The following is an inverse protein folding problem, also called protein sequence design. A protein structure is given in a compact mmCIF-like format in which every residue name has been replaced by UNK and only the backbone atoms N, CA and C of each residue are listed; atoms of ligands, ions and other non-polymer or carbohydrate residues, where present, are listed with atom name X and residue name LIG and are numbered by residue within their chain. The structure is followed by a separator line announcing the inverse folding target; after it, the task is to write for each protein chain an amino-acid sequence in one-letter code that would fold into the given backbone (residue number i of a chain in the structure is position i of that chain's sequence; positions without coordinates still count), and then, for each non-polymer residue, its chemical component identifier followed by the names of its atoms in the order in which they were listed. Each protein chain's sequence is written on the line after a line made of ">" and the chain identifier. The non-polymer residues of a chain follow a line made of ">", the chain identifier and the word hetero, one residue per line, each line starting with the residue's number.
data_IF_808188203289
#
_entry.id   IF_808188203289
#
_cell.length_a   1.000
_cell.length_b   1.000
_cell.length_c   1.000
_cell.angle_alpha   90.00
_cell.angle_beta   90.00
_cell.angle_gamma   90.00
#
_symmetry.space_group_name_H-M   'P 1'
#
loop_
_entity.id
_entity.type
_entity.pdbx_description
1 polymer ?
#
# COMPACT_ATOMS: atom_id res chain seq x y z
N UNK A 1 -36.54 54.01 1.81
CA UNK A 1 -36.04 55.03 1.24
C UNK A 1 -34.19 55.12 1.25
N UNK A 2 -33.97 54.66 -0.10
CA UNK A 2 -32.50 54.58 -0.58
C UNK A 2 -31.76 55.67 -0.10
N UNK A 3 -31.21 56.71 0.98
CA UNK A 3 -30.15 57.80 0.34
C UNK A 3 -29.73 57.22 -0.27
N UNK A 4 -29.49 58.21 -1.52
CA UNK A 4 -28.53 58.61 -2.29
C UNK A 4 -27.43 59.20 -2.17
N UNK A 5 -26.54 58.06 -1.51
CA UNK A 5 -24.86 58.63 -1.13
C UNK A 5 -24.06 59.30 -2.51
N UNK A 6 -24.52 60.80 -2.17
CA UNK A 6 -24.02 61.86 -2.97
C UNK A 6 -22.25 61.35 -3.13
N UNK A 7 -22.28 61.02 -4.28
CA UNK A 7 -20.90 60.94 -5.13
C UNK A 7 -20.08 62.13 -4.94
N UNK A 8 -18.93 61.93 -4.11
CA UNK A 8 -17.99 63.35 -4.11
C UNK A 8 -16.81 63.17 -4.81
N UNK A 9 -17.04 63.93 -5.81
CA UNK A 9 -16.16 64.58 -7.04
C UNK A 9 -14.64 65.34 -6.55
N UNK A 10 -13.32 64.62 -6.37
CA UNK A 10 -12.02 64.92 -6.34
C UNK A 10 -11.93 66.19 -7.23
N UNK A 11 -11.77 66.86 -7.01
CA UNK A 11 -11.07 68.10 -8.05
C UNK A 11 -9.43 68.22 -7.96
N UNK A 12 -8.69 68.08 -6.93
CA UNK A 12 -7.48 68.26 -6.40
C UNK A 12 -7.06 67.48 -5.17
N UNK A 13 -6.02 66.41 -5.04
CA UNK A 13 -5.15 66.02 -4.05
C UNK A 13 -4.44 67.28 -3.54
N UNK A 14 -4.44 67.50 -2.61
CA UNK A 14 -3.55 68.67 -1.58
C UNK A 14 -2.12 68.34 -0.71
N UNK A 15 -2.77 66.89 -0.30
CA UNK A 15 -1.06 65.72 0.37
C UNK A 15 -1.55 64.54 0.15
N UNK A 16 -0.81 64.08 -0.46
CA UNK A 16 0.88 64.11 -0.73
C UNK A 16 0.79 65.18 -2.31
N UNK A 17 1.90 65.78 -2.65
CA UNK A 17 1.90 66.25 -3.86
C UNK A 17 2.04 65.27 -4.78
N UNK A 18 1.40 64.74 -5.23
CA UNK A 18 1.32 63.69 -6.67
C UNK A 18 2.01 64.43 -7.94
N UNK A 19 3.23 64.60 -8.28
CA UNK A 19 3.66 64.43 -9.40
C UNK A 19 3.17 63.70 -10.26
N UNK A 20 2.83 63.82 -11.71
CA UNK A 20 2.35 63.05 -12.83
C UNK A 20 3.47 62.19 -13.09
N UNK A 21 3.15 60.94 -12.83
CA UNK A 21 3.82 59.46 -13.10
C UNK A 21 4.18 59.34 -14.44
N UNK A 22 5.02 59.72 -14.86
CA UNK A 22 5.61 59.37 -16.45
C UNK A 22 5.31 57.91 -17.02
N UNK A 23 4.47 57.80 -18.10
CA UNK A 23 4.29 56.83 -18.35
C UNK A 23 4.35 56.58 -20.15
N UNK A 24 4.94 55.20 -20.27
CA UNK A 24 5.28 54.80 -21.85
C UNK A 24 4.75 53.60 -22.53
N UNK A 25 4.11 53.51 -23.25
CA UNK A 25 3.08 52.80 -24.40
C UNK A 25 2.24 51.77 -23.07
N UNK A 26 1.94 52.33 -21.98
CA UNK A 26 0.88 52.03 -21.12
C UNK A 26 1.78 51.65 -19.89
N UNK A 27 3.20 51.17 -19.54
CA UNK A 27 3.54 51.01 -18.36
C UNK A 27 3.72 52.38 -17.79
N UNK A 28 4.11 52.01 -15.92
CA UNK A 28 4.34 53.28 -15.00
C UNK A 28 5.23 52.44 -14.17
N UNK A 29 5.88 53.48 -13.66
CA UNK A 29 6.67 52.90 -12.46
C UNK A 29 6.15 52.21 -11.64
N UNK A 30 6.87 50.91 -10.95
CA UNK A 30 6.25 49.89 -10.04
C UNK A 30 4.95 48.74 -10.39
N UNK A 31 4.48 49.15 -11.86
CA UNK A 31 3.77 48.52 -12.58
C UNK A 31 4.15 46.80 -12.58
N UNK A 32 3.40 45.46 -12.36
CA UNK A 32 3.53 44.73 -12.17
C UNK A 32 3.14 44.50 -13.76
N UNK A 33 4.39 43.83 -15.12
CA UNK A 33 4.10 43.60 -16.24
C UNK A 33 4.22 41.93 -16.01
N UNK A 34 3.38 41.22 -16.87
CA UNK A 34 3.47 40.16 -17.44
C UNK A 34 4.01 39.52 -18.71
N UNK A 35 4.56 38.44 -18.52
CA UNK A 35 5.04 37.73 -19.75
C UNK A 35 4.91 36.43 -19.58
N UNK A 36 3.41 35.95 -20.60
CA UNK A 36 3.25 34.66 -20.21
C UNK A 36 2.94 34.00 -18.76
N UNK A 37 3.86 33.48 -18.27
CA UNK A 37 4.05 32.60 -16.55
C UNK A 37 4.87 33.10 -16.37
N UNK A 38 5.89 34.68 -16.45
CA UNK A 38 6.77 35.07 -15.73
C UNK A 38 6.07 36.82 -15.28
N UNK A 39 5.95 37.35 -14.41
CA UNK A 39 5.85 38.16 -13.56
C UNK A 39 7.12 39.19 -13.39
N UNK A 40 7.06 40.20 -13.35
CA UNK A 40 8.03 41.54 -13.25
C UNK A 40 7.56 42.66 -12.59
N UNK A 41 8.66 43.72 -12.54
CA UNK A 41 8.33 45.25 -11.85
C UNK A 41 8.99 45.99 -12.70
N UNK A 42 8.08 47.03 -13.05
CA UNK A 42 8.97 48.12 -13.89
C UNK A 42 9.58 49.16 -12.90
N UNK A 43 10.66 49.05 -12.36
CA UNK A 43 11.53 49.79 -11.96
C UNK A 43 12.28 50.83 -12.43
N UNK A 44 12.14 50.97 -13.83
CA UNK A 44 13.01 52.80 -14.10
C UNK A 44 11.90 52.67 -15.87
N UNK A 45 11.80 53.99 -16.39
CA UNK A 45 11.25 54.40 -17.52
C UNK A 45 11.79 55.60 -17.68
N UNK A 46 12.26 55.77 -18.43
CA UNK A 46 13.40 57.30 -19.36
C UNK A 46 12.71 57.75 -20.81
N UNK A 47 11.71 58.02 -20.57
CA UNK A 47 11.39 58.43 -21.80
C UNK A 47 12.47 59.31 -23.07
N UNK A 48 13.42 59.82 -22.66
CA UNK A 48 14.08 60.22 -23.49
C UNK A 48 15.37 58.91 -24.42
N UNK A 49 15.29 57.96 -23.38
CA UNK A 49 15.70 56.63 -23.96
C UNK A 49 15.52 55.92 -25.24
N UNK A 50 16.29 55.33 -25.71
CA UNK A 50 15.66 54.16 -27.29
C UNK A 50 14.81 52.91 -26.67
N UNK A 51 15.48 52.69 -25.21
CA UNK A 51 14.88 51.38 -24.47
C UNK A 51 14.18 52.36 -23.22
N UNK A 52 12.92 52.55 -23.60
CA UNK A 52 12.46 53.65 -22.59
C UNK A 52 11.51 52.53 -21.10
N UNK A 53 11.59 51.88 -21.13
CA UNK A 53 11.13 50.53 -19.62
C UNK A 53 12.24 49.40 -19.41
N UNK A 54 12.54 49.61 -18.03
CA UNK A 54 13.22 48.59 -17.65
C UNK A 54 12.46 47.75 -16.48
N UNK A 55 12.47 46.52 -16.81
CA UNK A 55 11.56 45.48 -16.23
C UNK A 55 12.03 44.83 -15.37
N UNK A 56 12.01 44.56 -13.95
CA UNK A 56 13.27 43.45 -13.21
C UNK A 56 12.17 42.40 -13.00
N UNK A 57 12.41 41.13 -13.53
CA UNK A 57 12.19 40.06 -13.66
C UNK A 57 11.86 38.94 -12.55
N UNK A 58 11.42 38.36 -11.73
CA UNK A 58 11.03 37.94 -10.67
C UNK A 58 12.41 36.75 -10.30
N UNK A 59 13.52 36.18 -11.73
CA UNK A 59 14.14 35.19 -11.31
C UNK A 59 15.60 35.36 -12.52
N UNK A 60 14.97 37.01 -13.04
CA UNK A 60 16.19 37.81 -14.34
C UNK A 60 16.68 38.76 -13.87
N UNK A 61 17.60 38.92 -13.95
CA UNK A 61 18.62 40.61 -14.14
C UNK A 61 17.65 41.42 -14.45
N UNK A 62 17.14 42.86 -14.37
CA UNK A 62 16.77 44.15 -14.52
C UNK A 62 17.16 43.74 -16.11
N UNK A 63 15.74 44.09 -17.11
CA UNK A 63 16.24 44.05 -18.68
C UNK A 63 15.29 45.60 -19.08
N UNK A 64 15.99 46.11 -19.96
CA UNK A 64 15.21 47.71 -20.86
C UNK A 64 14.85 47.32 -22.09
N UNK A 65 13.88 47.59 -22.36
CA UNK A 65 12.58 47.04 -23.51
C UNK A 65 12.55 48.27 -24.56
N UNK A 66 12.15 48.23 -25.53
CA UNK A 66 11.88 49.08 -26.73
C UNK A 66 10.15 49.09 -26.65
N UNK A 67 9.39 49.91 -27.16
CA UNK A 67 8.53 50.28 -27.48
C UNK A 67 7.46 48.67 -28.24
N UNK A 68 8.12 48.55 -29.48
CA UNK A 68 8.12 47.47 -30.20
C UNK A 68 8.21 46.20 -29.82
N UNK A 69 9.30 45.49 -29.08
CA UNK A 69 9.80 44.63 -28.00
C UNK A 69 8.77 44.50 -27.30
N UNK A 70 8.30 45.14 -26.32
CA UNK A 70 7.37 45.08 -25.33
C UNK A 70 6.00 44.76 -26.13
N UNK A 71 5.52 45.31 -27.32
CA UNK A 71 4.11 44.88 -28.07
C UNK A 71 4.66 43.15 -28.72
N UNK A 72 5.85 42.71 -29.71
CA UNK A 72 6.11 41.54 -30.33
C UNK A 72 6.08 40.43 -29.26
N UNK A 73 6.68 40.96 -27.86
CA UNK A 73 6.80 40.00 -26.44
C UNK A 73 5.72 39.67 -26.08
N UNK A 74 4.81 40.64 -26.22
CA UNK A 74 3.56 40.24 -25.29
C UNK A 74 3.45 41.00 -24.09
N UNK A 75 4.41 42.05 -23.49
CA UNK A 75 4.41 42.14 -22.50
C UNK A 75 3.35 42.89 -22.22
N UNK A 76 2.76 43.00 -20.76
CA UNK A 76 1.03 43.69 -20.34
C UNK A 76 1.70 44.02 -19.43
N UNK A 77 0.61 45.38 -19.23
CA UNK A 77 0.99 45.28 -17.45
C UNK A 77 -0.23 44.94 -17.16
N UNK A 78 0.17 44.15 -16.02
CA UNK A 78 -1.55 43.51 -15.37
C UNK A 78 -2.18 44.24 -14.36
N UNK A 79 -3.27 44.69 -14.56
CA UNK A 79 -4.61 45.26 -14.28
C UNK A 79 -4.08 45.10 -12.78
N UNK A 80 -4.21 46.39 -12.05
CA UNK A 80 -4.04 45.98 -10.46
C UNK A 80 -5.26 46.64 -9.77
N UNK A 81 -5.93 47.17 -10.38
CA UNK A 81 -7.26 48.09 -9.64
C UNK A 81 -8.45 47.18 -10.05
N UNK A 82 -8.81 46.07 -9.78
CA UNK A 82 -10.14 45.38 -10.22
C UNK A 82 -10.96 45.42 -9.81
N UNK A 83 -12.05 46.25 -9.78
CA UNK A 83 -13.24 46.39 -9.35
C UNK A 83 -14.40 45.66 -8.69
N UNK A 84 -14.48 45.40 -7.41
CA UNK A 84 -15.19 45.33 -6.57
C UNK A 84 -14.24 43.91 -5.58
N UNK A 85 -13.16 44.01 -6.19
CA UNK A 85 -12.17 43.42 -5.91
C UNK A 85 -10.62 43.76 -4.92
N UNK A 86 -10.25 44.93 -5.07
CA UNK A 86 -9.66 45.59 -4.79
C UNK A 86 -10.12 46.47 -3.51
N UNK A 87 -9.12 46.25 -2.65
CA UNK A 87 -8.95 47.35 -1.28
C UNK A 87 -7.92 48.07 -1.27
N UNK A 88 -8.01 49.36 -1.46
CA UNK A 88 -6.97 50.27 -1.50
C UNK A 88 -6.67 51.00 0.23
N UNK A 89 -5.48 51.72 0.07
CA UNK A 89 -5.47 52.64 1.69
C UNK A 89 -5.21 53.96 0.88
N UNK A 90 -5.17 54.83 1.69
CA UNK A 90 -4.36 56.04 1.77
C UNK A 90 -3.09 56.32 2.57
N UNK A 91 -2.09 57.35 1.88
CA UNK A 91 -0.97 57.56 2.37
C UNK A 91 -1.19 58.63 3.56
N UNK A 92 -0.38 58.25 4.82
CA UNK A 92 -1.19 59.10 5.72
C UNK A 92 -0.71 60.35 5.72
N UNK A 93 -1.90 61.26 6.56
CA UNK A 93 -2.21 62.57 6.10
C UNK A 93 -2.92 63.11 5.32
N UNK A 94 -3.63 62.03 3.78
CA UNK A 94 -4.19 62.34 2.90
C UNK A 94 -5.17 63.40 2.83
N UNK A 95 -5.19 64.50 1.68
CA UNK A 95 -6.30 65.80 2.36
C UNK A 95 -6.19 65.37 0.56
N UNK A 96 -7.62 65.90 0.09
CA UNK A 96 -8.19 66.12 -1.27
C UNK A 96 -8.98 67.36 -0.99
N UNK A 97 -9.14 68.34 -2.03
CA UNK A 97 -10.26 69.08 -2.53
C UNK A 97 -11.26 68.41 -3.07
N UNK A 98 -12.62 68.65 -2.70
CA UNK A 98 -13.86 68.83 -3.60
C UNK A 98 -14.34 69.17 -4.43
N UNK A 99 -15.21 69.18 -5.65
CA UNK A 99 -15.52 69.74 -6.31
C UNK A 99 -16.70 71.19 -5.69
N UNK A 100 -16.73 70.71 -4.98
CA UNK A 100 -17.71 72.04 -4.16
C UNK A 100 -16.81 72.76 -3.04
N UNK A 101 -15.64 72.47 -2.86
CA UNK A 101 -14.57 73.56 -2.29
C UNK A 101 -14.38 72.84 -1.01
N UNK A 102 -15.14 72.01 -0.54
CA UNK A 102 -14.66 71.05 0.92
C UNK A 102 -13.46 70.55 0.91
N UNK A 103 -12.55 70.31 2.12
CA UNK A 103 -11.50 69.46 2.18
C UNK A 103 -11.69 68.23 3.45
N UNK A 104 -11.39 66.84 2.20
CA UNK A 104 -11.72 66.02 2.92
C UNK A 104 -10.34 65.29 3.35
N UNK A 105 -10.16 65.12 4.71
CA UNK A 105 -8.78 63.97 5.20
C UNK A 105 -8.85 63.04 5.63
N UNK A 106 -8.16 61.93 4.81
CA UNK A 106 -8.10 60.75 5.23
C UNK A 106 -7.71 60.39 5.78
N UNK A 107 -7.73 59.60 6.80
CA UNK A 107 -7.38 58.38 7.79
C UNK A 107 -6.44 57.27 7.68
N UNK A 108 -5.46 56.78 8.15
CA UNK A 108 -4.22 56.35 7.60
C UNK A 108 -4.67 54.72 7.68
N UNK A 109 -5.66 54.31 8.44
CA UNK A 109 -6.79 53.09 8.56
C UNK A 109 -7.84 53.01 7.77
N UNK A 110 -7.87 53.82 6.98
CA UNK A 110 -9.53 53.74 6.50
C UNK A 110 -9.24 52.69 5.33
N UNK A 111 -10.19 51.86 4.76
CA UNK A 111 -10.02 50.76 3.90
C UNK A 111 -11.10 51.25 2.97
N UNK A 112 -10.64 51.34 1.50
CA UNK A 112 -11.23 51.92 0.22
C UNK A 112 -11.75 50.99 -0.67
N UNK A 113 -12.82 50.33 -1.09
CA UNK A 113 -13.56 49.63 -1.88
C UNK A 113 -13.19 49.82 -3.27
N UNK A 114 -12.34 49.38 -4.45
CA UNK A 114 -12.79 49.99 -5.72
C UNK A 114 -13.97 49.33 -6.15
N UNK A 115 -14.87 50.38 -6.52
CA UNK A 115 -16.19 50.24 -7.17
C UNK A 115 -16.25 50.33 -8.83
N UNK A 116 -15.40 51.31 -9.28
CA UNK A 116 -15.19 50.86 -10.76
C UNK A 116 -13.68 51.75 -11.32
N UNK A 117 -13.68 51.38 -12.41
CA UNK A 117 -12.42 51.97 -12.98
C UNK A 117 -12.50 52.11 -14.41
N UNK A 118 -12.23 53.13 -14.46
CA UNK A 118 -12.56 53.54 -15.92
C UNK A 118 -11.22 54.02 -16.53
N UNK A 119 -10.82 54.61 -17.86
CA UNK A 119 -9.73 55.18 -18.78
C UNK A 119 -9.56 56.35 -18.03
N UNK A 120 -9.97 56.90 -17.42
CA UNK A 120 -9.53 58.19 -16.66
C UNK A 120 -9.85 58.70 -15.47
N UNK A 121 -10.66 57.78 -14.81
CA UNK A 121 -11.17 58.00 -13.48
C UNK A 121 -10.98 56.93 -12.60
N UNK A 122 -11.05 56.77 -11.06
CA UNK A 122 -11.36 55.49 -10.46
C UNK A 122 -12.44 56.34 -9.53
N UNK A 123 -13.20 55.24 -8.97
CA UNK A 123 -14.85 55.40 -7.55
C UNK A 123 -14.36 54.67 -6.77
N UNK A 124 -13.95 54.62 -5.45
CA UNK A 124 -13.83 54.28 -4.37
C UNK A 124 -15.19 54.71 -3.35
N UNK A 125 -15.43 52.94 -2.60
CA UNK A 125 -15.87 53.77 -1.27
C UNK A 125 -15.35 53.20 -0.15
N UNK A 126 -15.73 54.06 0.66
CA UNK A 126 -15.32 53.66 2.19
C UNK A 126 -15.97 52.80 2.68
N UNK A 127 -15.22 51.72 2.94
CA UNK A 127 -15.92 50.43 3.65
C UNK A 127 -16.74 50.60 4.88
N UNK A 128 -16.24 51.24 6.08
CA UNK A 128 -16.66 51.72 7.17
C UNK A 128 -17.66 52.86 6.86
N UNK A 129 -17.93 54.18 6.50
CA UNK A 129 -18.61 55.24 5.98
C UNK A 129 -19.53 55.28 4.59
N UNK A 130 -19.44 53.86 4.19
CA UNK A 130 -19.87 53.86 2.69
C UNK A 130 -20.10 55.31 1.62
N UNK A 131 -19.03 56.20 2.07
CA UNK A 131 -18.95 57.29 1.39
C UNK A 131 -18.19 57.06 0.41
N UNK A 132 -18.78 57.39 -1.38
CA UNK A 132 -17.92 57.18 -2.46
C UNK A 132 -17.16 58.68 -3.26
N UNK A 133 -15.88 58.61 -3.37
CA UNK A 133 -15.43 59.21 -3.74
C UNK A 133 -14.98 59.09 -5.24
N UNK A 134 -14.94 59.90 -6.67
CA UNK A 134 -14.26 59.68 -7.97
C UNK A 134 -12.77 60.66 -7.69
N UNK A 135 -11.83 59.81 -8.22
CA UNK A 135 -10.41 60.37 -8.62
C UNK A 135 -10.16 60.35 -9.46
N UNK A 136 -9.53 61.25 -10.16
CA UNK A 136 -8.24 60.96 -11.51
C UNK A 136 -7.60 60.43 -11.35
N UNK A 137 -7.45 58.88 -12.29
CA UNK A 137 -6.93 57.60 -12.42
C UNK A 137 -5.16 57.99 -11.82
N UNK A 138 -4.80 59.51 -13.01
CA UNK A 138 -3.22 59.63 -12.78
C UNK A 138 -3.09 60.63 -11.39
N UNK A 139 -4.06 60.91 -11.00
CA UNK A 139 -3.95 61.74 -9.79
C UNK A 139 -4.26 60.83 -8.67
N UNK A 140 -4.18 59.77 -8.53
CA UNK A 140 -4.65 59.24 -7.25
C UNK A 140 -3.41 58.23 -6.68
N UNK A 141 -3.43 59.07 -4.82
CA UNK A 141 -2.65 58.72 -4.00
C UNK A 141 -2.35 57.43 -3.30
N UNK A 142 -3.62 56.58 -3.52
CA UNK A 142 -3.99 55.16 -2.77
C UNK A 142 -3.15 54.40 -2.77
N UNK A 143 -2.67 53.42 -2.32
CA UNK A 143 -2.32 52.26 -2.40
C UNK A 143 -3.24 51.02 -2.32
N UNK A 144 -2.68 49.92 -2.99
CA UNK A 144 -3.26 48.45 -2.76
C UNK A 144 -2.86 47.64 -1.96
N UNK A 145 -3.64 47.69 -0.86
CA UNK A 145 -3.92 47.03 0.53
C UNK A 145 -4.09 45.24 0.50
N UNK A 146 -4.97 44.81 -0.71
CA UNK A 146 -5.42 44.05 -0.32
C UNK A 146 -6.60 43.31 -1.68
N UNK A 147 -5.98 42.46 -2.14
CA UNK A 147 -6.89 41.80 -3.18
C UNK A 147 -8.17 40.87 -2.79
N UNK A 148 -9.71 41.06 -2.74
CA UNK A 148 -10.48 39.65 -2.81
C UNK A 148 -10.32 38.44 -3.83
N UNK A 149 -9.75 37.58 -3.55
CA UNK A 149 -10.03 36.36 -4.41
C UNK A 149 -10.84 35.61 -4.07
N UNK A 150 -11.98 35.79 -5.01
CA UNK A 150 -13.62 34.88 -5.01
C UNK A 150 -12.73 33.75 -5.62
N UNK A 151 -13.06 32.36 -4.83
CA UNK A 151 -12.74 31.03 -5.60
C UNK A 151 -14.10 31.03 -6.41
N UNK A 152 -13.30 30.37 -7.76
CA UNK A 152 -14.72 30.14 -8.13
C UNK A 152 -15.39 29.45 -7.74
N UNK A 153 -16.76 29.38 -7.42
CA UNK A 153 -17.69 28.27 -7.01
C UNK A 153 -17.70 27.12 -8.24
N UNK A 154 -16.47 26.14 -7.14
CA UNK A 154 -16.92 25.11 -7.70
C UNK A 154 -18.00 23.88 -7.27
N UNK A 155 -18.86 24.04 -8.19
CA UNK A 155 -20.49 23.38 -7.97
C UNK A 155 -19.77 22.41 -7.27
N UNK A 156 -20.26 22.55 -5.97
CA UNK A 156 -20.15 21.54 -4.70
C UNK A 156 -20.85 20.20 -5.06
N UNK A 157 -20.77 19.33 -5.49
CA UNK A 157 -21.25 18.10 -5.23
C UNK A 157 -20.71 17.47 -4.00
N UNK A 158 -20.62 17.14 -3.43
CA UNK A 158 -19.95 16.57 -2.01
C UNK A 158 -19.78 15.37 -2.52
N UNK A 159 -18.75 15.34 -1.74
CA UNK A 159 -17.41 13.96 -2.03
C UNK A 159 -17.84 12.87 -1.93
N UNK A 160 -19.14 12.96 -1.13
CA UNK A 160 -20.06 11.85 -1.21
C UNK A 160 -20.68 11.03 -2.05
N UNK A 161 -20.71 12.15 -3.08
CA UNK A 161 -21.75 11.94 -4.09
C UNK A 161 -21.14 11.17 -5.75
N UNK A 162 -19.33 12.07 -5.37
CA UNK A 162 -18.74 11.16 -6.46
C UNK A 162 -18.21 9.73 -6.41
N UNK A 163 -18.63 8.99 -7.28
CA UNK A 163 -18.08 7.37 -7.66
C UNK A 163 -16.63 7.02 -6.72
N UNK A 164 -16.49 5.91 -6.50
CA UNK A 164 -15.40 5.70 -5.84
C UNK A 164 -14.82 5.20 -6.65
N UNK A 165 -12.89 5.77 -6.76
CA UNK A 165 -12.48 4.89 -7.63
C UNK A 165 -11.99 3.52 -7.56
N UNK A 166 -11.42 3.16 -9.19
CA UNK A 166 -11.21 1.42 -8.83
C UNK A 166 -10.15 1.34 -7.26
N UNK A 167 -9.70 2.04 -7.33
CA UNK A 167 -8.42 1.81 -6.51
C UNK A 167 -9.03 1.77 -4.93
N UNK A 168 -10.00 2.84 -4.76
CA UNK A 168 -10.45 2.76 -3.60
C UNK A 168 -11.49 2.00 -3.16
N UNK A 169 -12.54 1.72 -4.26
CA UNK A 169 -12.98 0.21 -3.89
C UNK A 169 -12.16 -1.32 -4.05
N UNK A 170 -10.75 -1.00 -4.37
CA UNK A 170 -9.55 -2.30 -4.41
C UNK A 170 -9.88 -2.54 -2.46
N UNK A 171 -8.95 -1.08 -2.10
CA UNK A 171 -8.60 -0.82 -0.52
C UNK A 171 -9.78 -1.15 -0.10
N UNK A 172 -11.00 -0.46 0.01
CA UNK A 172 -12.04 -0.64 0.92
C UNK A 172 -12.48 -2.44 0.90
N UNK A 173 -11.89 -2.90 -0.25
CA UNK A 173 -12.52 -4.56 -0.22
C UNK A 173 -11.55 -5.52 0.90
N UNK A 174 -10.63 -4.65 0.34
CA UNK A 174 -9.02 -5.64 1.35
C UNK A 174 -9.55 -5.53 2.75
N UNK A 175 -9.95 -4.34 2.90
CA UNK A 175 -10.25 -4.09 4.41
C UNK A 175 -10.89 -4.33 4.83
N UNK A 176 -12.37 -4.82 4.36
CA UNK A 176 -13.64 -5.19 4.78
C UNK A 176 -13.48 -6.72 4.60
N UNK A 177 -12.84 -7.40 3.93
CA UNK A 177 -12.56 -8.78 3.90
C UNK A 177 -11.63 -9.81 5.23
N UNK A 178 -10.43 -8.82 5.65
CA UNK A 178 -9.81 -8.81 6.75
C UNK A 178 -10.57 -8.38 8.38
N UNK A 179 -11.08 -7.79 8.02
CA UNK A 179 -12.36 -7.52 9.39
C UNK A 179 -13.29 -8.35 9.58
N UNK A 180 -14.79 -8.44 8.36
CA UNK A 180 -15.29 -9.05 8.40
C UNK A 180 -15.65 -11.10 7.62
N UNK A 181 -14.62 -11.06 7.26
CA UNK A 181 -14.32 -12.13 6.72
C UNK A 181 -14.03 -13.64 7.75
N UNK A 182 -15.16 -14.46 7.68
CA UNK A 182 -15.10 -15.40 8.51
C UNK A 182 -13.60 -17.16 7.99
N UNK A 183 -12.86 -17.08 8.08
CA UNK A 183 -11.85 -17.86 7.63
C UNK A 183 -12.05 -19.20 7.50
N UNK A 184 -13.40 -19.53 8.81
CA UNK A 184 -13.65 -21.33 8.99
C UNK A 184 -14.74 -21.19 7.52
N UNK A 185 -15.33 -20.65 6.64
CA UNK A 185 -15.82 -20.56 5.55
C UNK A 185 -14.64 -20.96 4.33
N UNK A 186 -13.62 -21.06 4.34
CA UNK A 186 -12.45 -21.14 3.36
C UNK A 186 -12.51 -22.38 2.93
N UNK A 187 -13.09 -23.22 3.69
CA UNK A 187 -12.49 -24.90 3.59
C UNK A 187 -14.39 -25.11 2.80
N UNK A 188 -14.86 -24.77 2.93
CA UNK A 188 -15.99 -24.91 2.01
C UNK A 188 -16.26 -23.73 0.83
N UNK A 189 -15.59 -23.06 0.60
CA UNK A 189 -15.79 -22.01 -0.07
C UNK A 189 -16.35 -22.77 -1.68
N UNK A 190 -17.51 -21.91 -2.08
CA UNK A 190 -18.42 -22.16 -3.07
C UNK A 190 -18.62 -20.93 -3.40
N UNK A 191 -18.82 -20.89 -5.20
CA UNK A 191 -19.30 -19.77 -5.87
C UNK A 191 -20.44 -18.20 -5.21
N UNK A 192 -21.46 -19.70 -4.70
CA UNK A 192 -22.72 -18.79 -3.79
C UNK A 192 -21.94 -17.92 -2.34
N UNK A 193 -21.02 -18.81 -1.70
CA UNK A 193 -20.60 -18.30 -0.66
C UNK A 193 -19.98 -17.03 -1.46
N UNK A 194 -19.02 -17.12 -2.07
CA UNK A 194 -18.35 -15.82 -2.78
C UNK A 194 -19.38 -14.88 -3.33
N UNK A 195 -20.17 -15.28 -3.59
CA UNK A 195 -21.61 -14.21 -4.52
C UNK A 195 -22.08 -13.21 -3.16
N UNK A 196 -22.26 -14.09 -2.13
CA UNK A 196 -23.08 -13.91 -0.92
C UNK A 196 -22.63 -12.81 0.28
N UNK A 197 -20.92 -12.82 0.08
CA UNK A 197 -19.75 -12.12 1.17
C UNK A 197 -19.99 -10.50 -0.08
N UNK A 198 -19.73 -11.05 -1.24
CA UNK A 198 -20.01 -10.15 -2.24
C UNK A 198 -20.95 -9.05 -2.04
N UNK A 199 -22.10 -9.70 -1.71
CA UNK A 199 -23.27 -8.72 -1.71
C UNK A 199 -23.44 -7.84 -0.45
N UNK A 200 -22.83 -8.81 0.32
CA UNK A 200 -22.92 -7.92 2.04
C UNK A 200 -21.63 -6.70 1.73
N UNK A 201 -20.42 -6.69 1.29
CA UNK A 201 -19.58 -5.58 0.98
C UNK A 201 -20.22 -4.84 0.28
N UNK A 202 -20.72 -5.29 -0.99
CA UNK A 202 -22.17 -4.00 -1.37
C UNK A 202 -22.67 -3.06 -0.98
N UNK A 203 -23.24 -3.48 -0.12
CA UNK A 203 -24.48 -3.56 0.59
C UNK A 203 -23.43 -2.22 2.06
N UNK A 204 -22.35 -2.50 2.16
CA UNK A 204 -21.75 -1.90 3.20
C UNK A 204 -21.52 -0.51 2.60
N UNK A 205 -20.57 -0.40 1.23
CA UNK A 205 -20.65 1.01 0.37
C UNK A 205 -22.13 1.50 0.88
N UNK A 206 -21.62 2.80 1.63
CA UNK A 206 -22.27 3.84 1.16
C UNK A 206 -22.64 4.94 -0.20
N UNK A 207 -21.74 4.94 -0.58
CA UNK A 207 -21.21 5.88 -1.89
C UNK A 207 -21.67 4.96 -3.21
N UNK A 208 -22.56 5.57 -4.11
CA UNK A 208 -22.97 5.25 -5.49
C UNK A 208 -21.34 4.70 -6.28
N UNK A 209 -21.33 3.45 -6.58
CA UNK A 209 -20.41 2.64 -7.30
C UNK A 209 -20.52 2.12 -8.41
N UNK A 210 -20.02 1.76 -9.60
CA UNK A 210 -19.86 1.40 -10.96
C UNK A 210 -19.84 -0.28 -11.08
N UNK A 211 -21.15 -0.64 -11.62
CA UNK A 211 -20.76 -2.05 -10.89
C UNK A 211 -19.63 -3.20 -11.76
N UNK A 212 -19.27 -2.71 -12.94
CA UNK A 212 -18.23 -2.82 -13.33
C UNK A 212 -16.77 -3.03 -12.67
N UNK A 213 -16.66 -2.06 -12.11
CA UNK A 213 -15.46 -1.41 -10.97
C UNK A 213 -15.18 -1.76 -9.94
N UNK A 214 -16.54 -2.87 -9.41
CA UNK A 214 -16.77 -3.06 -8.52
C UNK A 214 -16.47 -4.73 -8.15
N UNK A 215 -16.77 -4.94 -9.66
CA UNK A 215 -16.78 -6.65 -9.75
C UNK A 215 -15.43 -6.86 -10.29
N UNK A 216 -14.52 -5.89 -10.66
CA UNK A 216 -13.11 -6.42 -10.88
C UNK A 216 -12.30 -5.45 -9.67
N UNK A 217 -12.51 -4.69 -8.84
CA UNK A 217 -11.81 -4.75 -7.51
C UNK A 217 -12.24 -5.38 -6.73
N UNK A 218 -13.08 -5.93 -6.50
CA UNK A 218 -13.39 -7.66 -5.56
C UNK A 218 -12.99 -8.71 -6.02
N UNK A 219 -12.73 -9.11 -6.97
CA UNK A 219 -11.77 -10.04 -7.95
C UNK A 219 -10.69 -10.06 -7.44
N UNK A 220 -10.49 -9.16 -7.67
CA UNK A 220 -8.96 -8.69 -7.28
C UNK A 220 -8.00 -8.81 -5.57
N UNK A 221 -8.98 -8.04 -4.93
CA UNK A 221 -9.09 -8.02 -3.26
C UNK A 221 -9.19 -9.55 -3.04
N UNK A 222 -10.15 -9.91 -3.38
CA UNK A 222 -10.65 -11.66 -3.15
C UNK A 222 -9.67 -12.43 -3.36
N UNK A 223 -8.99 -12.48 -4.66
CA UNK A 223 -8.25 -13.47 -4.90
C UNK A 223 -6.78 -13.06 -4.04
N UNK A 224 -6.15 -11.84 -4.31
CA UNK A 224 -4.97 -11.47 -2.97
C UNK A 224 -5.51 -12.56 -1.85
N UNK A 225 -6.82 -11.62 -0.62
CA UNK A 225 -7.15 -12.02 0.19
C UNK A 225 -6.57 -13.90 0.77
N UNK A 226 -7.35 -14.62 -0.67
CA UNK A 226 -7.15 -15.90 -0.70
C UNK A 226 -5.57 -16.08 -0.42
N UNK A 227 -4.94 -15.59 -1.48
CA UNK A 227 -2.83 -16.41 -1.82
C UNK A 227 -2.70 -15.56 0.06
N UNK A 228 -3.08 -14.99 0.82
CA UNK A 228 -2.92 -14.39 2.31
C UNK A 228 -3.17 -15.85 2.97
N UNK A 229 -4.66 -16.04 3.10
CA UNK A 229 -4.87 -16.87 3.77
C UNK A 229 -4.40 -18.43 3.58
N UNK A 230 -4.08 -18.89 1.94
CA UNK A 230 -3.17 -20.08 2.17
C UNK A 230 -2.01 -19.67 2.68
N UNK A 231 -1.05 -18.88 2.89
CA UNK A 231 0.27 -19.08 4.06
C UNK A 231 -0.45 -18.66 5.64
N UNK A 232 -1.32 -18.05 5.79
CA UNK A 232 -1.58 -17.65 7.07
C UNK A 232 -2.29 -19.37 7.81
N UNK A 233 -3.04 -19.45 6.95
CA UNK A 233 -4.73 -20.49 7.90
C UNK A 233 -4.06 -21.95 7.09
N UNK A 234 -3.61 -21.59 5.24
CA UNK A 234 -4.52 -22.73 4.87
C UNK A 234 -5.42 -23.45 4.15
N UNK A 235 -5.25 -24.67 4.25
CA UNK A 235 -6.72 -25.34 4.00
C UNK A 235 -6.66 -26.73 3.99
N UNK A 236 -7.50 -27.27 5.33
CA UNK A 236 -7.77 -28.35 6.16
C UNK A 236 -6.50 -27.83 6.88
N UNK A 237 -5.82 -27.12 7.51
CA UNK A 237 -4.56 -27.30 8.59
C UNK A 237 -3.36 -26.98 7.44
N UNK A 238 -3.42 -27.49 6.65
CA UNK A 238 -2.41 -27.43 5.26
C UNK A 238 -2.37 -26.30 4.75
N UNK A 239 -0.77 -25.81 5.04
CA UNK A 239 -0.24 -24.33 4.52
C UNK A 239 0.73 -24.31 2.88
N UNK A 240 0.35 -23.14 2.45
CA UNK A 240 1.91 -22.87 1.44
C UNK A 240 3.35 -23.30 2.01
N UNK A 241 3.75 -24.33 1.70
CA UNK A 241 5.31 -24.65 2.29
C UNK A 241 5.50 -26.09 3.00
N UNK A 242 4.05 -26.72 3.20
CA UNK A 242 4.28 -27.83 4.32
C UNK A 242 4.81 -28.68 3.44
N UNK A 243 5.54 -29.18 4.20
CA UNK A 243 6.42 -30.21 3.53
C UNK A 243 5.52 -31.71 3.54
N UNK A 244 5.28 -32.66 2.64
CA UNK A 244 4.54 -33.98 2.46
C UNK A 244 5.64 -34.93 2.31
N UNK A 245 5.14 -35.86 2.30
CA UNK A 245 6.31 -37.04 2.37
C UNK A 245 4.93 -38.40 1.72
N UNK A 246 5.38 -38.93 0.49
CA UNK A 246 4.57 -40.10 0.47
C UNK A 246 6.00 -41.02 0.31
N UNK A 247 5.21 -41.98 1.02
CA UNK A 247 5.14 -43.39 1.16
C UNK A 247 5.34 -44.62 0.27
N UNK A 248 5.97 -44.68 -0.71
CA UNK A 248 6.03 -45.88 -2.13
C UNK A 248 6.27 -47.65 -0.86
N UNK A 249 4.94 -47.67 0.55
CA UNK A 249 4.99 -49.35 0.58
C UNK A 249 3.67 -49.72 0.36
N UNK A 250 3.99 -51.25 -0.61
CA UNK A 250 2.48 -51.77 -1.17
C UNK A 250 1.51 -52.42 0.02
N UNK A 251 1.44 -51.50 1.14
CA UNK A 251 1.26 -51.56 2.53
C UNK A 251 -0.33 -50.81 1.92
N UNK A 252 -0.39 -49.74 1.36
CA UNK A 252 -1.31 -48.46 1.15
C UNK A 252 -2.91 -48.62 0.98
N UNK A 253 -2.60 -49.88 -0.06
CA UNK A 253 -3.94 -50.26 -0.31
C UNK A 253 -4.68 -51.78 0.94
N UNK A 254 -3.78 -52.13 2.22
CA UNK A 254 -4.47 -52.86 2.92
C UNK A 254 -4.33 -52.22 4.11
N UNK A 255 -3.66 -50.70 4.08
CA UNK A 255 -3.94 -50.36 5.94
C UNK A 255 -5.12 -49.59 5.89
N UNK A 256 -5.45 -48.93 4.50
CA UNK A 256 -6.74 -48.40 4.69
C UNK A 256 -7.86 -48.60 4.63
N UNK A 257 -7.88 -50.39 4.36
CA UNK A 257 -8.78 -51.11 4.65
C UNK A 257 -9.23 -51.63 6.35
N UNK A 258 -7.73 -51.70 7.06
CA UNK A 258 -8.03 -51.93 8.34
C UNK A 258 -7.82 -50.87 9.37
N UNK A 259 -7.37 -49.49 9.46
CA UNK A 259 -7.28 -48.40 10.51
C UNK A 259 -8.80 -47.80 10.93
N UNK A 260 -10.12 -47.72 10.02
CA UNK A 260 -10.98 -47.16 10.25
C UNK A 260 -12.48 -47.77 10.78
N UNK A 261 -12.17 -49.01 11.19
CA UNK A 261 -13.57 -50.10 11.25
C UNK A 261 -14.30 -49.27 12.26
N UNK A 262 -14.08 -47.74 12.92
CA UNK A 262 -15.04 -46.95 13.84
C UNK A 262 -15.80 -46.07 12.93
N UNK A 263 -15.03 -45.46 11.73
CA UNK A 263 -15.92 -44.48 11.18
C UNK A 263 -17.06 -44.93 10.08
N UNK A 264 -18.33 -43.95 10.60
CA UNK A 264 -19.89 -43.99 10.23
C UNK A 264 -20.14 -44.69 8.39
N UNK A 265 -20.55 -45.59 8.85
CA UNK A 265 -21.04 -45.96 7.47
C UNK A 265 -21.16 -45.37 5.96
N UNK A 266 -21.79 -44.15 6.36
CA UNK A 266 -21.81 -43.09 5.15
C UNK A 266 -20.82 -42.46 4.57
N UNK A 267 -19.49 -42.52 5.35
CA UNK A 267 -18.12 -41.69 5.02
C UNK A 267 -17.68 -42.48 3.60
N UNK A 268 -17.49 -43.98 4.16
CA UNK A 268 -17.11 -45.23 3.36
C UNK A 268 -17.77 -45.52 1.77
N UNK A 269 -19.35 -45.37 1.64
CA UNK A 269 -20.22 -44.72 0.36
C UNK A 269 -19.33 -44.01 -0.36
N UNK A 270 -19.15 -42.77 0.20
CA UNK A 270 -18.96 -41.39 -0.25
C UNK A 270 -16.86 -41.75 -0.99
N UNK A 271 -15.85 -42.33 -0.11
CA UNK A 271 -14.84 -42.72 -0.92
C UNK A 271 -14.77 -43.66 -1.33
N UNK A 272 -16.08 -45.08 -1.49
CA UNK A 272 -15.92 -46.15 -2.69
C UNK A 272 -16.53 -45.18 -4.14
N UNK A 273 -17.73 -44.12 -3.43
CA UNK A 273 -18.28 -43.52 -4.84
C UNK A 273 -16.88 -42.63 -5.30
N UNK A 274 -16.28 -42.02 -5.03
CA UNK A 274 -15.05 -41.26 -5.57
C UNK A 274 -14.31 -42.04 -6.15
N UNK A 275 -13.64 -43.14 -5.52
CA UNK A 275 -12.69 -44.30 -5.69
C UNK A 275 -13.53 -45.02 -7.16
N UNK A 276 -14.70 -45.41 -7.36
CA UNK A 276 -15.63 -45.87 -8.19
C UNK A 276 -15.44 -44.68 -9.74
N UNK A 277 -15.34 -43.67 -9.17
CA UNK A 277 -15.68 -42.28 -10.14
C UNK A 277 -14.44 -42.44 -11.39
N UNK A 278 -13.13 -42.49 -10.74
CA UNK A 278 -12.30 -42.88 -11.72
C UNK A 278 -11.43 -43.30 -11.25
N UNK A 279 -11.11 -44.54 -11.31
CA UNK A 279 -9.88 -45.51 -11.13
C UNK A 279 -8.68 -45.09 -12.55
N UNK A 280 -9.10 -44.58 -13.49
CA UNK A 280 -8.18 -44.04 -14.08
C UNK A 280 -7.34 -42.89 -13.80
N UNK A 281 -8.24 -41.87 -13.38
CA UNK A 281 -7.44 -40.66 -12.62
C UNK A 281 -6.18 -41.16 -11.74
N UNK A 282 -6.46 -42.26 -11.13
CA UNK A 282 -5.42 -42.79 -9.72
C UNK A 282 -4.64 -43.43 -10.07
N UNK A 283 -5.13 -44.30 -11.59
CA UNK A 283 -3.50 -44.75 -12.12
C UNK A 283 -2.72 -43.88 -13.00
N UNK A 284 -3.28 -42.39 -13.33
CA UNK A 284 -2.39 -41.21 -14.32
C UNK A 284 -1.98 -40.62 -13.33
N UNK A 285 -2.25 -40.04 -12.11
CA UNK A 285 -1.75 -39.75 -10.76
C UNK A 285 -0.36 -40.72 -10.49
N UNK A 286 -0.87 -41.98 -10.32
CA UNK A 286 0.22 -42.85 -10.23
C UNK A 286 1.39 -43.02 -10.95
N UNK A 287 1.11 -42.82 -12.36
CA UNK A 287 1.74 -42.67 -13.52
C UNK A 287 3.08 -41.10 -13.09
N UNK A 288 2.21 -40.34 -12.59
CA UNK A 288 2.83 -38.71 -12.52
C UNK A 288 3.80 -38.89 -11.20
N UNK A 289 3.68 -39.58 -10.24
CA UNK A 289 3.98 -40.32 -9.26
C UNK A 289 5.20 -41.41 -9.77
N UNK A 290 6.98 -41.41 -9.78
CA UNK A 290 7.77 -42.12 -10.45
C UNK A 290 7.63 -43.14 -9.50
N UNK A 291 7.01 -44.63 -10.23
CA UNK A 291 7.36 -46.15 -9.72
C UNK A 291 8.75 -46.12 -10.11
N UNK A 292 10.01 -45.79 -9.39
CA UNK A 292 11.42 -46.00 -9.18
C UNK A 292 11.44 -47.50 -9.48
N UNK A 293 11.79 -47.99 -10.52
CA UNK A 293 12.60 -49.43 -10.42
C UNK A 293 13.13 -49.95 -9.06
N UNK A 294 12.78 -51.12 -8.41
CA UNK A 294 13.67 -51.77 -7.29
C UNK A 294 14.74 -52.11 -7.94
N UNK A 295 15.78 -51.25 -7.43
CA UNK A 295 17.11 -51.34 -7.01
C UNK A 295 17.39 -50.80 -5.52
N UNK A 296 17.70 -51.49 -4.66
CA UNK A 296 18.09 -51.38 -3.50
C UNK A 296 17.33 -50.84 -2.56
N UNK A 297 16.56 -51.66 -1.74
CA UNK A 297 16.41 -51.91 -0.08
C UNK A 297 16.01 -50.23 1.11
N UNK A 298 15.86 -49.58 0.14
CA UNK A 298 15.27 -48.78 1.11
C UNK A 298 13.97 -48.19 0.66
N UNK A 299 12.25 -48.74 1.26
CA UNK A 299 11.09 -47.91 0.67
C UNK A 299 11.40 -46.86 0.39
N UNK A 300 11.32 -46.28 -1.14
CA UNK A 300 11.69 -44.92 -1.64
C UNK A 300 10.62 -43.57 -1.09
N UNK A 301 10.60 -43.30 0.01
CA UNK A 301 10.06 -42.26 0.45
C UNK A 301 10.58 -41.05 -0.59
N UNK A 302 9.70 -40.63 -0.90
CA UNK A 302 9.51 -39.33 -1.46
C UNK A 302 9.11 -37.69 -1.49
N UNK A 303 9.68 -37.05 -1.13
CA UNK A 303 9.32 -35.49 -0.21
C UNK A 303 9.04 -34.56 -1.23
N UNK A 304 8.18 -33.64 -0.59
CA UNK A 304 7.55 -32.57 -1.91
C UNK A 304 7.23 -31.60 -0.43
N UNK A 305 6.59 -30.55 -1.07
CA UNK A 305 6.03 -29.05 -0.61
C UNK A 305 4.87 -28.72 -1.64
N UNK A 306 4.03 -27.98 -0.91
CA UNK A 306 3.00 -27.39 -0.98
C UNK A 306 3.17 -25.92 -1.45
N UNK A 307 3.14 -25.97 -2.70
CA UNK A 307 3.34 -24.27 -3.60
C UNK A 307 2.28 -23.60 -3.63
N UNK A 308 0.93 -24.01 -3.71
CA UNK A 308 -0.18 -22.77 -3.84
C UNK A 308 -1.61 -23.91 -3.51
N UNK A 309 -2.40 -23.08 -3.33
CA UNK A 309 -3.98 -24.26 -2.58
C UNK A 309 -5.03 -23.29 -3.33
N UNK A 310 -5.65 -24.01 -3.91
CA UNK A 310 -7.10 -23.74 -4.32
C UNK A 310 -8.14 -23.80 -3.36
N UNK A 311 -8.35 -22.37 -2.72
CA UNK A 311 -9.88 -22.69 -2.06
C UNK A 311 -11.27 -23.02 -3.45
N UNK A 312 -10.93 -22.81 -4.17
CA UNK A 312 -12.24 -22.93 -5.07
C UNK A 312 -12.41 -24.33 -5.33
N UNK A 313 -11.35 -24.89 -5.62
CA UNK A 313 -11.34 -26.29 -5.47
C UNK A 313 -11.24 -27.46 -4.74
N UNK A 314 -10.87 -26.70 -3.45
CA UNK A 314 -10.17 -27.03 -2.68
C UNK A 314 -9.09 -28.18 -2.73
N UNK A 315 -8.92 -28.03 -3.73
CA UNK A 315 -7.01 -28.81 -3.92
C UNK A 315 -5.71 -28.22 -3.60
N UNK A 316 -4.76 -28.50 -3.87
CA UNK A 316 -3.44 -27.82 -3.64
C UNK A 316 -2.30 -28.30 -4.47
N UNK A 317 -1.39 -27.66 -5.04
CA UNK A 317 -0.33 -27.81 -6.24
C UNK A 317 0.72 -28.34 -5.01
N UNK A 318 1.42 -29.52 -5.51
CA UNK A 318 2.54 -30.35 -4.73
C UNK A 318 3.82 -29.85 -5.68
N UNK A 319 4.93 -30.01 -5.00
CA UNK A 319 5.98 -29.67 -5.89
C UNK A 319 6.95 -30.75 -5.17
N UNK A 320 6.97 -31.90 -6.16
CA UNK A 320 7.95 -32.66 -5.37
C UNK A 320 9.64 -32.84 -5.48
N UNK A 321 10.21 -33.25 -4.54
CA UNK A 321 11.81 -33.49 -5.15
C UNK A 321 12.52 -33.38 -6.46
N UNK A 322 11.53 -34.28 -7.10
CA UNK A 322 12.31 -34.69 -8.43
C UNK A 322 11.57 -33.99 -9.51
N UNK A 323 11.10 -32.80 -9.16
CA UNK A 323 10.84 -31.17 -9.96
C UNK A 323 9.42 -31.43 -10.61
N UNK A 324 8.39 -32.85 -10.00
CA UNK A 324 7.25 -32.81 -10.65
C UNK A 324 6.70 -32.03 -9.86
N UNK A 325 5.12 -31.52 -10.89
CA UNK A 325 4.14 -31.14 -9.95
C UNK A 325 2.96 -31.82 -10.13
N UNK A 326 2.13 -31.44 -8.59
CA UNK A 326 1.04 -32.69 -8.83
C UNK A 326 -0.32 -32.02 -8.23
N UNK A 327 -0.96 -31.48 -8.53
CA UNK A 327 -2.65 -31.27 -8.14
C UNK A 327 -3.79 -32.07 -7.47
N UNK A 328 -3.45 -31.66 -5.78
CA UNK A 328 -4.05 -32.93 -5.19
C UNK A 328 -5.03 -32.40 -4.25
N UNK A 329 -6.49 -32.98 -4.05
CA UNK A 329 -7.50 -33.05 -3.23
C UNK A 329 -6.37 -33.62 -1.43
N UNK A 330 -7.72 -33.25 -0.65
CA UNK A 330 -7.44 -34.31 0.56
C UNK A 330 -7.88 -35.53 0.40
N UNK A 331 -8.94 -35.73 -0.05
CA UNK A 331 -9.45 -37.27 -0.59
C UNK A 331 -8.34 -37.91 -1.08
N UNK A 332 -7.47 -37.45 -2.18
CA UNK A 332 -6.60 -38.04 -2.90
C UNK A 332 -5.11 -38.09 -2.20
N UNK A 333 -4.86 -37.03 -1.50
CA UNK A 333 -3.65 -37.42 -0.73
C UNK A 333 -3.81 -38.46 0.03
N UNK A 334 -5.01 -38.80 1.00
CA UNK A 334 -5.30 -39.75 2.19
C UNK A 334 -5.25 -41.13 1.39
N UNK A 335 -6.16 -40.84 -0.20
CA UNK A 335 -6.01 -42.15 -0.79
C UNK A 335 -4.78 -42.83 -1.20
N UNK A 336 -3.84 -42.02 -1.66
CA UNK A 336 -2.36 -42.33 -2.05
C UNK A 336 -1.29 -42.79 -0.77
N UNK A 337 -1.76 -42.47 0.20
CA UNK A 337 -1.28 -42.42 1.63
C UNK A 337 0.05 -40.98 1.63
N UNK A 338 -0.16 -40.26 1.24
CA UNK A 338 0.84 -38.81 1.87
C UNK A 338 0.23 -38.58 3.02
N UNK A 339 1.57 -38.10 3.52
CA UNK A 339 1.11 -37.82 5.09
C UNK A 339 2.02 -36.29 4.56
N UNK A 340 1.45 -34.85 5.81
CA UNK A 340 2.12 -34.02 6.14
C UNK A 340 3.07 -34.33 6.98
N UNK A 341 4.06 -33.54 6.91
CA UNK A 341 5.10 -33.88 7.82
C UNK A 341 5.61 -32.39 8.57
N UNK A 342 5.42 -32.80 9.78
CA UNK A 342 5.64 -31.39 11.03
C UNK A 342 7.25 -31.57 11.66
N UNK A 343 7.89 -30.26 11.39
CA UNK A 343 8.90 -29.80 11.92
C UNK A 343 8.42 -29.33 13.38
N UNK A 344 9.30 -30.18 14.37
CA UNK A 344 8.89 -29.80 15.99
C UNK A 344 10.47 -29.66 16.88
N UNK A 345 10.41 -28.50 17.46
CA UNK A 345 11.51 -27.86 18.14
C UNK A 345 10.82 -28.23 19.77
N UNK A 346 12.00 -29.17 20.15
CA UNK A 346 11.58 -29.63 21.72
C UNK A 346 12.93 -28.65 22.44
N UNK A 347 14.35 -28.33 22.18
CA UNK A 347 15.39 -27.33 22.52
C UNK A 347 15.64 -26.74 21.23
N UNK A 348 16.81 -25.43 22.19
CA UNK A 348 17.79 -24.86 20.69
C UNK A 348 18.59 -25.34 20.33
N UNK A 349 18.21 -27.38 20.61
CA UNK A 349 19.77 -27.78 20.12
C UNK A 349 19.08 -29.25 19.79
N UNK A 350 18.02 -29.30 19.97
CA UNK A 350 17.10 -31.07 19.50
C UNK A 350 15.88 -30.47 19.11
N UNK A 351 15.63 -30.64 17.81
CA UNK A 351 14.76 -31.04 16.87
C UNK A 351 14.29 -32.34 16.27
N UNK A 352 13.03 -31.98 15.37
CA UNK A 352 12.60 -33.37 14.85
C UNK A 352 11.57 -33.45 13.61
N UNK A 353 11.75 -33.89 12.96
CA UNK A 353 10.78 -34.12 11.80
C UNK A 353 9.51 -35.62 11.85
N UNK A 354 7.93 -35.69 12.02
CA UNK A 354 7.59 -36.35 12.15
C UNK A 354 6.25 -36.67 10.86
N UNK A 355 5.81 -37.39 10.51
CA UNK A 355 4.38 -38.18 9.72
C UNK A 355 3.87 -37.66 10.64
N UNK A 356 2.77 -37.04 10.25
CA UNK A 356 0.99 -37.69 10.99
C UNK A 356 0.30 -38.33 11.29
N UNK A 357 0.95 -39.98 10.49
CA UNK A 357 0.74 -40.70 10.26
C UNK A 357 1.87 -41.96 11.17
N UNK A 358 2.57 -41.25 11.56
CA UNK A 358 3.72 -41.68 12.51
C UNK A 358 4.73 -42.65 12.19
N UNK A 359 4.99 -42.84 10.51
CA UNK A 359 5.59 -43.77 9.55
C UNK A 359 6.83 -43.29 9.63
N UNK A 360 7.38 -41.63 9.57
CA UNK A 360 8.36 -41.14 9.70
C UNK A 360 8.58 -40.54 10.87
N UNK A 361 10.40 -40.89 11.44
CA UNK A 361 10.49 -40.05 12.07
C UNK A 361 11.91 -39.81 12.06
N UNK A 362 12.60 -38.29 11.76
CA UNK A 362 13.80 -38.02 12.26
C UNK A 362 14.22 -36.78 12.50
N UNK A 363 15.39 -37.14 13.39
CA UNK A 363 15.54 -36.37 14.55
C UNK A 363 17.48 -35.89 13.93
N UNK A 364 17.11 -34.33 14.57
CA UNK A 364 18.44 -33.58 14.53
C UNK A 364 18.87 -33.10 16.02
N UNK A 365 19.88 -33.35 16.11
CA UNK A 365 20.73 -32.48 17.81
C UNK A 365 21.93 -31.89 17.15
N UNK A 366 21.72 -30.51 17.63
CA UNK A 366 22.70 -29.64 16.89
C UNK A 366 23.70 -28.91 18.18
N UNK A 367 24.90 -28.22 17.78
CA UNK A 367 25.78 -27.85 18.85
C UNK A 367 26.37 -26.59 18.45
N UNK A 368 26.77 -26.01 19.39
CA UNK A 368 27.43 -24.50 18.93
C UNK A 368 29.08 -25.18 18.62
N UNK A 369 29.91 -25.89 18.70
CA UNK A 369 30.99 -26.35 18.58
C UNK A 369 31.65 -28.06 18.56
N UNK A 370 32.32 -27.83 17.64
CA UNK A 370 32.64 -29.33 16.81
C UNK A 370 32.90 -30.25 18.23
N UNK A 371 33.70 -29.36 19.39
CA UNK A 371 34.17 -30.38 20.31
C UNK A 371 33.16 -30.55 21.60
N UNK A 372 32.40 -29.72 21.61
CA UNK A 372 30.96 -30.13 22.53
C UNK A 372 30.45 -31.81 21.77
N UNK A 373 30.17 -31.22 20.61
CA UNK A 373 29.56 -32.27 19.71
C UNK A 373 29.96 -33.65 20.35
N UNK A 374 31.52 -33.69 20.14
CA UNK A 374 32.36 -35.24 20.20
C UNK A 374 32.12 -35.36 21.63
N UNK A 375 32.05 -34.80 22.34
CA UNK A 375 32.77 -34.68 23.77
C UNK A 375 30.45 -35.57 24.34
N UNK A 376 29.72 -34.85 24.16
CA UNK A 376 28.41 -35.49 23.95
C UNK A 376 28.27 -36.74 23.65
N UNK A 377 28.95 -37.11 22.27
CA UNK A 377 28.24 -38.10 21.81
C UNK A 377 28.15 -39.78 22.00
N UNK A 378 29.06 -39.40 23.78
CA UNK A 378 28.72 -41.01 23.81
C UNK A 378 27.57 -41.27 24.75
N UNK A 379 27.65 -39.96 25.48
CA UNK A 379 26.00 -40.00 26.28
C UNK A 379 24.87 -40.53 25.23
N UNK A 380 24.93 -39.32 24.28
CA UNK A 380 23.50 -39.14 23.30
C UNK A 380 23.75 -40.18 22.69
N UNK A 381 24.67 -41.18 22.11
CA UNK A 381 24.07 -42.28 21.24
C UNK A 381 23.67 -43.58 22.45
N UNK A 382 24.06 -43.46 23.81
CA UNK A 382 23.41 -44.25 24.68
C UNK A 382 22.31 -44.33 24.62
N UNK A 383 21.45 -43.32 24.55
CA UNK A 383 19.80 -42.63 24.88
C UNK A 383 19.20 -42.77 24.00
N UNK A 384 19.57 -42.29 22.53
CA UNK A 384 18.86 -42.48 21.31
C UNK A 384 19.32 -43.39 20.37
N UNK A 385 20.62 -43.84 20.38
CA UNK A 385 20.73 -44.57 19.34
C UNK A 385 22.09 -44.33 18.21
N UNK A 386 22.03 -45.00 17.27
CA UNK A 386 22.80 -44.56 15.95
C UNK A 386 22.59 -43.29 15.51
N UNK A 387 24.09 -42.33 15.91
CA UNK A 387 23.73 -41.47 15.12
C UNK A 387 25.18 -41.28 13.58
N UNK A 388 24.35 -40.71 12.71
CA UNK A 388 25.16 -39.75 11.57
C UNK A 388 26.56 -39.44 11.91
N UNK A 389 27.43 -39.36 10.87
CA UNK A 389 28.37 -38.27 10.69
C UNK A 389 28.14 -37.07 11.22
N UNK A 390 28.94 -36.32 11.81
CA UNK A 390 28.90 -34.78 12.30
C UNK A 390 29.34 -33.63 11.03
N UNK A 391 28.28 -33.20 10.98
CA UNK A 391 27.89 -32.40 9.37
C UNK A 391 27.91 -30.89 9.88
N UNK A 392 28.98 -29.94 9.44
CA UNK A 392 29.00 -28.69 9.20
C UNK A 392 28.12 -28.10 8.62
N UNK A 393 27.56 -27.11 9.08
CA UNK A 393 26.13 -26.59 8.27
C UNK A 393 26.25 -24.79 7.94
N UNK A 394 27.74 -24.69 8.97
CA UNK A 394 28.48 -23.18 7.88
C UNK A 394 28.57 -22.87 6.82
N UNK A 395 28.80 -24.29 5.75
CA UNK A 395 29.24 -24.47 4.79
C UNK A 395 28.04 -23.69 3.57
N UNK A 396 26.41 -24.27 3.47
CA UNK A 396 25.29 -24.29 3.12
C UNK A 396 24.63 -23.16 3.65
N UNK A 397 24.16 -22.56 2.93
CA UNK A 397 23.55 -21.84 3.52
C UNK A 397 21.79 -21.60 3.41
N UNK A 398 21.23 -23.25 3.04
CA UNK A 398 20.04 -23.41 2.72
C UNK A 398 19.13 -24.37 4.04
N UNK A 399 19.91 -24.99 4.41
CA UNK A 399 19.49 -26.59 4.82
C UNK A 399 19.53 -26.83 6.71
N UNK A 400 19.56 -25.76 7.00
CA UNK A 400 20.40 -25.76 8.72
C UNK A 400 19.12 -25.55 9.20
N UNK A 401 18.39 -26.29 9.79
CA UNK A 401 16.91 -26.03 10.63
C UNK A 401 17.04 -25.95 11.83
N UNK A 402 18.38 -25.90 12.22
CA UNK A 402 18.92 -25.31 14.16
C UNK A 402 19.87 -24.25 13.72
N UNK A 403 19.62 -23.44 14.36
CA UNK A 403 20.90 -22.24 14.83
C UNK A 403 22.15 -22.75 15.04
N UNK A 404 22.14 -23.83 15.14
CA UNK A 404 23.77 -24.34 15.42
C UNK A 404 24.80 -24.72 14.58
N UNK A 405 25.72 -24.51 14.65
CA UNK A 405 26.80 -24.83 13.72
C UNK A 405 27.45 -26.42 13.04
N UNK A 406 27.21 -27.03 14.22
CA UNK A 406 27.18 -28.89 13.90
C UNK A 406 26.11 -29.46 14.29
N UNK A 407 25.92 -30.79 13.61
CA UNK A 407 24.63 -31.34 13.94
C UNK A 407 24.54 -32.91 13.90
N UNK A 408 24.48 -33.83 14.58
CA UNK A 408 23.89 -34.93 14.06
C UNK A 408 22.85 -35.07 13.67
N UNK A 409 22.37 -36.11 12.86
CA UNK A 409 21.04 -36.84 12.58
C UNK A 409 20.82 -37.93 12.99
N UNK A 410 19.79 -38.66 13.63
CA UNK A 410 19.62 -40.14 14.16
C UNK A 410 19.33 -40.94 12.71
N UNK A 411 19.86 -41.88 12.74
CA UNK A 411 20.06 -42.69 11.50
C UNK A 411 19.24 -43.61 12.28
N UNK A 412 19.44 -44.02 13.05
CA UNK A 412 18.43 -45.52 14.05
C UNK A 412 18.43 -45.42 15.22
N UNK A 413 16.98 -45.14 15.75
CA UNK A 413 16.93 -45.40 16.88
C UNK A 413 16.95 -46.66 17.97
N UNK A 414 17.04 -46.21 18.96
CA UNK A 414 17.54 -48.12 19.70
C UNK A 414 16.29 -48.07 19.71
N UNK A 415 15.45 -47.21 20.34
CA UNK A 415 14.13 -48.19 20.78
C UNK A 415 13.29 -48.06 19.31
N UNK A 416 12.22 -49.41 18.87
CA UNK A 416 11.63 -49.59 17.97
C UNK A 416 9.87 -49.00 18.11
N UNK A 417 9.56 -48.85 19.08
CA UNK A 417 8.27 -48.13 19.50
C UNK A 417 8.52 -46.45 19.54
N UNK A 418 7.59 -45.51 18.69
CA UNK A 418 7.39 -43.79 18.43
C UNK A 418 7.48 -43.38 20.01
N UNK A 419 6.74 -43.90 20.78
CA UNK A 419 6.55 -42.94 22.60
C UNK A 419 8.13 -43.44 22.98
N UNK A 420 8.32 -43.96 22.74
CA UNK A 420 9.60 -44.21 23.62
C UNK A 420 11.14 -43.71 22.74
N UNK A 421 11.09 -43.55 21.78
CA UNK A 421 12.24 -42.58 20.46
C UNK A 421 11.84 -40.96 20.76
N UNK A 422 10.13 -40.61 20.99
CA UNK A 422 10.00 -39.30 21.50
C UNK A 422 10.31 -39.46 22.89
N UNK A 423 10.55 -40.00 23.99
CA UNK A 423 10.77 -39.78 25.30
C UNK A 423 12.77 -39.80 25.32
N UNK A 424 13.01 -40.31 24.22
CA UNK A 424 14.80 -40.66 24.03
C UNK A 424 15.32 -39.07 23.81
N UNK A 425 14.16 -38.91 23.07
CA UNK A 425 14.57 -37.20 22.25
C UNK A 425 14.42 -36.31 23.38
N UNK A 426 13.43 -36.14 24.44
CA UNK A 426 12.67 -35.52 25.61
C UNK A 426 14.35 -35.36 26.38
N UNK A 427 14.21 -36.65 26.63
CA UNK A 427 15.37 -36.78 27.88
C UNK A 427 16.93 -35.73 27.32
N UNK A 428 16.96 -36.05 25.58
CA UNK A 428 18.52 -35.22 25.32
C UNK A 428 18.07 -34.02 25.52
N UNK A 429 16.59 -33.43 25.17
CA UNK A 429 16.71 -31.62 25.02
C UNK A 429 16.16 -31.06 26.30
N UNK A 430 16.55 -32.11 28.00
CA UNK A 430 16.58 -31.42 28.96
C UNK A 430 18.12 -31.48 29.32
N UNK A 431 19.08 -32.08 28.11
CA UNK A 431 21.08 -31.82 29.03
C UNK A 431 21.22 -30.87 28.36
N UNK A 432 22.03 -30.01 29.10
CA UNK A 432 22.79 -28.71 28.93
C UNK A 432 23.79 -29.03 28.41
N UNK A 433 23.21 -28.99 26.82
CA UNK A 433 24.14 -29.58 25.39
C UNK A 433 25.33 -28.40 25.20
N UNK A 434 25.16 -26.85 25.75
CA UNK A 434 26.04 -25.86 25.82
C UNK A 434 27.29 -26.00 26.64
N UNK A 435 27.14 -27.11 27.94
CA UNK A 435 28.35 -27.04 28.85
C UNK A 435 29.25 -28.91 28.43
N UNK A 436 30.20 -29.08 28.83
CA UNK A 436 30.62 -30.31 29.04
C UNK A 436 29.66 -31.21 29.55
N UNK A 437 29.69 -32.68 28.87
CA UNK A 437 29.09 -33.74 29.78
C UNK A 437 29.65 -33.70 30.87
N UNK A 438 28.92 -33.98 32.28
CA UNK A 438 29.09 -33.88 33.58
C UNK A 438 29.99 -35.43 33.51
N UNK A 439 31.39 -35.58 34.52
CA UNK A 439 32.50 -36.70 34.17
C UNK A 439 31.89 -37.80 34.71
#
# INVERSE_FOLDING_TARGET
>A
MAFLLAMKIVEKVIYPIITKTESVAGFYINAIARQRDSYGVVTDIDPESYRPVTINWDKNEPFTYTEDELRVLKIEVVEQLLPLKTIITMPPATTVLLTDGEQVKFEPQEKLLVKEVSDCSLIIENVTTEETYQFELNGFPGKIFAHKIELPEIAVIPVEELPLSLQELQLKAELWLALNFNSILLNGLTPAIEQRVKHQYSQSLQQPCVSSDLDLAWSVAFEQYLKEQARKIGLFGLKVATKMLWHAEERSLRNAVAADANASQSSYDDLRYALRGNPQALKDISKCIPLGTPSDNHAASLFGQITDIDYRQQSFSLQWNNAKQSCLSILEMKALAISAVSFIHLSDNVSYEVSWDCSYLNAYIGFRTKKLAKAWLRTIKRIVGRLSNLKDYRVTKSDSQLETKWEYRVEQFRCKSMKKRLQSLEMVSQLNLDKMPPK
#
